data_IF_294199633441
#
_entry.id   IF_294199633441
#
_cell.length_a   1.000
_cell.length_b   1.000
_cell.length_c   1.000
_cell.angle_alpha   90.00
_cell.angle_beta   90.00
_cell.angle_gamma   90.00
#
_symmetry.space_group_name_H-M   'P 1'
#
loop_
_entity.id
_entity.type
_entity.pdbx_description
1 polymer ?
#
# COMPACT_ATOMS: atom_id res chain seq x y z
N UNK A 1 22.66 -10.71 -8.49
CA UNK A 1 22.53 -12.10 -8.35
C UNK A 1 20.89 -12.56 -7.37
N UNK A 2 20.34 -12.84 -8.20
CA UNK A 2 19.22 -13.36 -7.70
C UNK A 2 19.35 -15.02 -7.01
N UNK A 3 18.28 -15.31 -6.03
CA UNK A 3 18.17 -16.56 -5.40
C UNK A 3 18.21 -17.61 -6.21
N UNK A 4 18.37 -18.54 -5.77
CA UNK A 4 18.72 -19.73 -6.40
C UNK A 4 17.46 -21.10 -5.88
N UNK A 5 16.90 -21.12 -7.35
CA UNK A 5 15.64 -22.27 -6.76
C UNK A 5 15.80 -23.09 -5.57
N UNK A 6 14.45 -23.67 -4.93
CA UNK A 6 14.25 -24.20 -4.30
C UNK A 6 13.75 -25.85 -5.38
N UNK A 7 13.98 -26.84 -5.03
CA UNK A 7 14.03 -28.00 -5.89
C UNK A 7 13.48 -28.92 -4.59
N UNK A 8 12.34 -29.97 -4.51
CA UNK A 8 11.61 -30.89 -4.33
C UNK A 8 12.30 -32.05 -4.04
N UNK A 9 13.38 -32.11 -4.76
CA UNK A 9 14.35 -33.32 -4.44
C UNK A 9 15.45 -33.10 -2.88
N UNK A 10 15.83 -31.90 -3.45
CA UNK A 10 16.76 -31.44 -2.14
C UNK A 10 16.12 -31.36 -0.72
N UNK A 11 14.43 -31.66 -0.59
CA UNK A 11 14.30 -31.83 0.61
C UNK A 11 14.58 -32.88 1.35
N UNK A 12 14.33 -33.88 1.23
CA UNK A 12 14.73 -35.02 1.78
C UNK A 12 15.82 -35.07 1.89
N UNK A 13 16.89 -34.95 1.26
CA UNK A 13 18.48 -34.90 1.95
C UNK A 13 18.29 -33.64 3.25
N UNK A 14 17.83 -32.88 3.16
CA UNK A 14 18.02 -31.33 3.81
C UNK A 14 19.48 -31.18 4.98
N UNK A 15 19.96 -31.10 3.33
CA UNK A 15 21.51 -30.53 3.58
C UNK A 15 21.79 -29.17 3.98
N UNK A 16 23.03 -29.05 4.92
CA UNK A 16 23.09 -27.75 5.41
C UNK A 16 23.15 -26.38 4.20
N UNK A 17 23.56 -26.83 3.15
CA UNK A 17 23.07 -26.04 1.85
C UNK A 17 22.01 -25.63 1.38
N UNK A 18 21.07 -26.68 1.17
CA UNK A 18 19.71 -26.46 1.24
C UNK A 18 18.90 -25.66 2.24
N UNK A 19 18.87 -25.51 3.29
CA UNK A 19 18.72 -24.90 4.38
C UNK A 19 19.39 -23.61 4.33
N UNK A 20 20.32 -23.34 4.03
CA UNK A 20 20.90 -21.85 3.47
C UNK A 20 20.45 -21.41 2.83
N UNK A 21 19.73 -21.73 1.29
CA UNK A 21 18.78 -21.32 0.62
C UNK A 21 17.01 -20.85 1.42
N UNK A 22 16.82 -22.18 2.10
CA UNK A 22 15.74 -21.68 2.27
C UNK A 22 15.79 -20.53 3.33
N UNK A 23 17.04 -20.38 4.63
CA UNK A 23 16.88 -18.68 4.63
C UNK A 23 16.95 -17.79 4.14
N UNK A 24 17.48 -17.79 2.88
CA UNK A 24 17.60 -16.92 2.43
C UNK A 24 16.73 -16.53 1.36
N UNK A 25 15.39 -17.35 1.18
CA UNK A 25 14.16 -16.90 0.13
C UNK A 25 13.54 -16.62 1.88
N UNK A 26 13.65 -16.88 2.72
CA UNK A 26 13.00 -16.34 4.43
C UNK A 26 13.41 -14.98 4.36
N UNK A 27 14.83 -14.76 4.36
CA UNK A 27 14.71 -13.41 4.32
C UNK A 27 14.47 -12.50 3.66
N UNK A 28 14.34 -12.87 2.34
CA UNK A 28 13.94 -12.14 1.44
C UNK A 28 12.32 -11.49 1.44
N UNK A 29 11.90 -12.49 2.05
CA UNK A 29 10.04 -12.65 2.29
C UNK A 29 9.91 -11.76 3.21
N UNK A 30 10.45 -11.47 4.56
CA UNK A 30 10.57 -10.85 5.84
C UNK A 30 11.25 -9.52 5.37
N UNK A 31 12.01 -8.93 4.15
CA UNK A 31 12.23 -7.90 3.48
C UNK A 31 11.26 -7.54 2.64
N UNK A 32 10.60 -8.10 1.91
CA UNK A 32 9.43 -7.68 1.20
C UNK A 32 8.70 -7.53 1.49
N UNK A 33 8.07 -8.06 2.54
CA UNK A 33 7.13 -7.83 3.60
C UNK A 33 6.92 -6.39 4.43
N UNK A 34 7.90 -6.12 4.69
CA UNK A 34 8.68 -4.68 5.67
C UNK A 34 8.26 -3.61 4.47
N UNK A 35 8.96 -4.06 3.03
CA UNK A 35 8.94 -2.67 2.37
C UNK A 35 7.42 -2.42 1.77
N UNK A 36 6.57 -3.39 1.56
CA UNK A 36 5.28 -3.03 1.39
C UNK A 36 4.61 -2.96 2.07
N UNK A 37 4.90 -3.31 3.46
CA UNK A 37 4.10 -2.38 4.86
C UNK A 37 4.33 -1.39 4.90
N UNK A 38 5.44 -0.55 4.39
CA UNK A 38 6.30 1.11 4.70
C UNK A 38 5.48 1.88 3.43
N UNK A 39 5.66 1.41 2.12
CA UNK A 39 4.96 1.75 0.60
C UNK A 39 2.97 1.76 1.02
N UNK A 40 2.90 1.18 1.85
CA UNK A 40 1.13 1.08 1.81
C UNK A 40 0.96 2.08 3.25
N UNK A 41 1.53 2.13 3.78
CA UNK A 41 1.75 3.66 5.09
C UNK A 41 1.94 4.94 4.41
N UNK A 42 2.90 4.88 2.98
CA UNK A 42 3.21 6.12 1.99
C UNK A 42 2.33 6.26 1.63
N UNK A 43 1.50 5.44 0.77
CA UNK A 43 0.21 5.60 0.03
C UNK A 43 -1.13 5.87 0.40
N UNK A 44 -1.10 5.54 1.71
CA UNK A 44 -2.35 5.93 2.44
C UNK A 44 -1.75 7.49 2.97
N UNK A 45 -0.71 7.76 3.51
CA UNK A 45 -0.42 9.21 3.52
C UNK A 45 -0.85 9.72 2.25
N UNK A 46 -0.31 10.01 1.25
CA UNK A 46 -1.02 10.38 -0.18
C UNK A 46 -2.01 10.44 -0.34
N UNK A 47 -2.76 9.77 -0.11
CA UNK A 47 -4.17 9.82 -0.24
C UNK A 47 -4.82 10.53 0.56
N UNK A 48 -4.38 10.60 2.22
CA UNK A 48 -5.12 11.12 2.76
C UNK A 48 -4.60 13.13 2.74
N UNK A 49 -3.37 13.04 2.53
CA UNK A 49 -3.03 14.52 1.86
C UNK A 49 -3.95 14.85 0.66
N UNK A 50 -3.75 14.03 -0.44
CA UNK A 50 -5.09 14.56 -1.36
C UNK A 50 -6.40 15.10 -1.19
N UNK A 51 -7.09 14.34 -0.27
CA UNK A 51 -8.25 14.75 0.29
C UNK A 51 -8.36 16.06 0.92
N UNK A 52 -7.13 16.49 1.71
CA UNK A 52 -7.27 17.47 2.53
C UNK A 52 -6.99 18.66 1.18
N UNK A 53 -6.22 18.53 0.60
CA UNK A 53 -5.68 19.43 -0.80
C UNK A 53 -7.50 19.70 -1.65
N UNK A 54 -8.00 18.57 -1.89
CA UNK A 54 -9.06 18.53 -2.67
C UNK A 54 -10.25 19.08 -1.46
N UNK A 55 -10.39 19.42 -0.64
CA UNK A 55 -11.22 19.97 0.30
C UNK A 55 -10.68 21.63 0.73
N UNK A 56 -9.53 21.69 0.46
CA UNK A 56 -8.93 23.09 0.30
C UNK A 56 -9.44 23.60 -0.94
N UNK A 57 -8.97 23.02 -2.21
CA UNK A 57 -9.84 23.32 -3.20
C UNK A 57 -10.98 23.67 -3.42
N UNK A 58 -11.75 23.01 -2.90
CA UNK A 58 -13.74 22.93 -3.16
C UNK A 58 -13.99 23.89 -2.61
N UNK A 59 -13.68 24.65 -0.97
CA UNK A 59 -13.54 25.43 -0.23
C UNK A 59 -13.15 26.47 -1.18
N UNK A 60 -12.19 26.68 -1.58
CA UNK A 60 -11.28 28.26 -2.43
C UNK A 60 -12.43 28.26 -3.77
N UNK A 61 -12.59 27.35 -4.55
CA UNK A 61 -13.90 27.03 -5.43
C UNK A 61 -14.97 28.18 -4.75
N UNK A 62 -15.56 27.60 -3.66
CA UNK A 62 -16.93 27.97 -2.67
C UNK A 62 -16.73 29.83 -2.80
N UNK A 63 -15.85 30.04 -2.31
CA UNK A 63 -14.91 31.60 -2.13
C UNK A 63 -15.08 31.98 -3.33
N UNK A 64 -14.28 31.77 -4.99
CA UNK A 64 -14.48 32.31 -5.93
C UNK A 64 -15.92 32.77 -6.00
N UNK A 65 -16.82 31.48 -6.27
CA UNK A 65 -18.13 31.98 -6.56
C UNK A 65 -18.86 32.45 -6.08
N UNK A 66 -18.75 32.86 -4.51
CA UNK A 66 -19.83 33.08 -3.59
C UNK A 66 -19.13 34.57 -3.32
N UNK A 67 -17.90 35.31 -4.29
CA UNK A 67 -17.45 36.67 -4.37
C UNK A 67 -18.55 37.31 -4.98
N UNK A 68 -18.86 38.08 -4.76
CA UNK A 68 -19.64 39.79 -5.67
C UNK A 68 -19.21 41.05 -5.25
N UNK A 69 -18.96 41.79 -6.08
CA UNK A 69 -18.92 43.34 -5.65
C UNK A 69 -19.75 43.93 -4.72
N UNK A 70 -19.49 44.53 -3.87
CA UNK A 70 -20.31 46.05 -3.58
C UNK A 70 -20.18 46.64 -4.62
N UNK A 71 -21.46 46.99 -5.55
CA UNK A 71 -21.15 47.92 -6.31
C UNK A 71 -21.82 49.23 -5.52
N UNK A 72 -21.53 50.49 -6.67
CA UNK A 72 -21.68 51.90 -6.01
C UNK A 72 -22.80 52.23 -7.12
N UNK A 73 -24.30 53.07 -6.55
CA UNK A 73 -25.10 53.62 -7.41
C UNK A 73 -26.04 52.16 -8.04
N UNK A 74 -26.67 52.64 -8.85
CA UNK A 74 -28.28 51.96 -9.19
C UNK A 74 -27.81 50.41 -10.22
N UNK A 75 -26.53 50.36 -10.56
CA UNK A 75 -25.89 49.00 -11.64
C UNK A 75 -24.75 48.72 -11.64
N UNK A 76 -24.27 47.26 -12.13
CA UNK A 76 -22.54 47.29 -12.37
C UNK A 76 -22.18 47.81 -13.22
N UNK A 77 -21.07 47.89 -13.53
CA UNK A 77 -20.16 48.50 -14.52
C UNK A 77 -20.00 47.10 -15.21
N UNK A 78 -19.33 47.24 -16.58
CA UNK A 78 -19.16 46.30 -17.25
C UNK A 78 -18.11 45.62 -16.67
N UNK A 79 -16.82 45.94 -16.62
CA UNK A 79 -15.47 45.76 -15.61
C UNK A 79 -16.07 44.79 -14.56
N UNK A 80 -16.89 44.60 -13.42
CA UNK A 80 -17.32 44.15 -12.18
C UNK A 80 -18.10 43.06 -12.95
N UNK A 81 -19.20 43.19 -13.34
CA UNK A 81 -19.65 41.63 -14.41
C UNK A 81 -18.83 40.91 -15.06
N UNK A 82 -17.61 41.37 -15.54
CA UNK A 82 -16.49 40.57 -16.32
C UNK A 82 -15.83 40.27 -15.52
N UNK A 83 -15.56 40.38 -14.13
CA UNK A 83 -14.85 40.03 -13.41
C UNK A 83 -15.60 38.71 -12.39
N UNK A 84 -16.54 39.31 -12.16
CA UNK A 84 -17.44 38.15 -11.30
C UNK A 84 -17.50 36.94 -12.39
N UNK A 85 -17.70 37.02 -13.53
CA UNK A 85 -18.26 35.97 -14.30
C UNK A 85 -16.43 35.21 -15.02
N UNK A 86 -15.37 35.94 -14.74
CA UNK A 86 -14.28 35.33 -14.36
C UNK A 86 -14.31 34.46 -13.38
N UNK A 87 -14.47 34.56 -12.14
CA UNK A 87 -14.38 33.79 -10.66
C UNK A 87 -15.34 32.83 -10.88
N UNK A 88 -16.75 33.19 -11.37
CA UNK A 88 -17.41 32.21 -11.77
C UNK A 88 -16.85 30.89 -12.48
N UNK A 89 -16.53 31.43 -13.78
CA UNK A 89 -15.07 30.08 -14.37
C UNK A 89 -14.69 29.79 -13.75
N UNK A 90 -13.52 30.10 -13.14
CA UNK A 90 -12.36 29.28 -12.59
C UNK A 90 -13.13 28.39 -11.43
N UNK A 91 -14.06 29.00 -10.38
CA UNK A 91 -14.81 28.28 -9.70
C UNK A 91 -15.04 26.82 -9.88
N UNK A 92 -15.70 27.10 -11.18
CA UNK A 92 -16.26 25.69 -11.69
C UNK A 92 -14.95 25.28 -12.54
N UNK A 93 -13.67 25.31 -12.65
CA UNK A 93 -12.94 24.85 -13.58
C UNK A 93 -12.44 24.11 -12.12
N UNK A 94 -12.10 24.69 -11.22
CA UNK A 94 -11.68 24.07 -9.98
C UNK A 94 -12.72 23.19 -9.38
N UNK A 95 -13.78 23.13 -9.47
CA UNK A 95 -14.65 21.57 -9.33
C UNK A 95 -14.65 20.75 -10.30
N UNK A 96 -14.57 21.04 -11.48
CA UNK A 96 -14.36 19.46 -12.11
C UNK A 96 -12.91 19.05 -12.09
N UNK A 97 -12.03 19.53 -11.89
CA UNK A 97 -10.70 19.06 -11.57
C UNK A 97 -10.43 18.63 -10.33
N UNK A 98 -11.09 18.97 -9.12
CA UNK A 98 -11.41 17.98 -8.13
C UNK A 98 -12.29 16.82 -7.90
N UNK A 99 -13.26 16.99 -8.81
CA UNK A 99 -14.22 15.26 -9.15
C UNK A 99 -13.62 14.74 -10.05
N UNK A 100 -12.13 14.71 -10.51
CA UNK A 100 -11.02 14.13 -11.30
C UNK A 100 -10.16 13.77 -10.85
N UNK A 101 -9.72 14.32 -9.45
CA UNK A 101 -8.79 14.13 -8.51
C UNK A 101 -9.13 13.10 -7.45
N UNK A 102 -10.61 13.09 -7.22
CA UNK A 102 -11.26 12.38 -6.59
C UNK A 102 -11.71 10.58 -6.93
N UNK A 103 -11.88 10.65 -7.78
CA UNK A 103 -12.12 9.24 -9.29
C UNK A 103 -10.09 8.79 -9.13
N UNK A 104 -9.57 9.44 -9.35
CA UNK A 104 -8.12 9.16 -9.29
C UNK A 104 -7.87 8.65 -8.29
N UNK A 105 -8.07 9.08 -6.74
CA UNK A 105 -7.99 8.46 -5.61
C UNK A 105 -8.67 7.75 -5.42
N UNK A 106 -9.67 7.39 -5.53
CA UNK A 106 -10.37 6.13 -5.74
C UNK A 106 -9.97 4.73 -6.90
N UNK A 107 -9.31 5.05 -7.30
CA UNK A 107 -8.64 4.38 -8.21
C UNK A 107 -7.55 3.79 -7.58
N UNK A 108 -6.38 4.83 -7.61
CA UNK A 108 -5.36 4.27 -7.18
C UNK A 108 -5.71 3.30 -5.35
N UNK A 109 -6.76 3.41 -4.80
CA UNK A 109 -7.19 3.11 -3.53
C UNK A 109 -7.59 1.32 -3.96
N UNK A 110 -8.32 1.55 -5.08
CA UNK A 110 -8.89 -0.12 -5.34
C UNK A 110 -7.78 -0.69 -6.46
N UNK A 111 -6.95 0.07 -7.41
CA UNK A 111 -6.05 -0.58 -8.22
C UNK A 111 -4.45 -1.06 -7.50
N UNK A 112 -4.17 -0.38 -6.58
CA UNK A 112 -3.08 -0.83 -5.91
C UNK A 112 -3.18 -0.50 -4.22
N UNK A 113 -3.44 -0.02 -3.51
CA UNK A 113 -3.54 -0.34 -1.89
C UNK A 113 -4.25 -1.48 -1.52
N UNK A 114 -5.95 -1.62 -1.83
CA UNK A 114 -6.06 -2.70 -1.82
C UNK A 114 -5.65 -3.85 -1.76
N UNK A 115 -5.42 -4.59 -3.44
CA UNK A 115 -4.46 -5.68 -3.88
C UNK A 115 -3.81 -5.92 -2.82
N UNK A 116 -2.53 -4.79 -3.30
CA UNK A 116 -0.92 -5.04 -2.16
C UNK A 116 -1.25 -5.55 -0.75
N UNK A 117 -2.16 -4.93 0.11
CA UNK A 117 -2.66 -5.50 1.10
C UNK A 117 -3.15 -6.41 1.34
N UNK A 118 -3.63 -6.92 0.40
CA UNK A 118 -4.33 -8.44 0.34
C UNK A 118 -3.30 -9.41 0.63
N UNK A 119 -2.42 -9.22 -0.79
CA UNK A 119 -1.31 -9.59 -1.38
C UNK A 119 -0.40 -9.94 -0.03
N UNK A 120 0.05 -9.09 1.20
CA UNK A 120 0.84 -8.39 1.95
C UNK A 120 -0.08 -9.72 3.21
N UNK A 121 -1.21 -9.73 3.29
CA UNK A 121 -1.76 -10.74 4.65
C UNK A 121 -2.10 -11.55 4.07
N UNK A 122 -2.54 -12.30 2.65
CA UNK A 122 -2.45 -13.36 2.18
C UNK A 122 -1.36 -14.21 1.92
N UNK A 123 -0.86 -13.69 1.24
CA UNK A 123 0.33 -14.35 0.55
C UNK A 123 1.80 -14.15 1.73
N UNK A 124 1.72 -13.54 1.70
CA UNK A 124 3.26 -13.28 2.97
C UNK A 124 2.30 -13.71 4.64
N UNK A 125 1.44 -13.41 4.71
CA UNK A 125 1.30 -13.95 6.05
C UNK A 125 0.71 -15.14 6.05
N UNK A 126 0.71 -16.46 5.24
CA UNK A 126 0.30 -17.49 5.26
C UNK A 126 1.88 -18.33 5.17
N UNK A 127 2.68 -17.80 4.54
CA UNK A 127 4.26 -18.12 4.02
C UNK A 127 4.58 -18.22 5.70
N UNK A 128 4.60 -16.78 6.28
CA UNK A 128 5.06 -16.67 7.69
C UNK A 128 3.96 -18.02 8.40
N UNK A 129 3.00 -18.42 8.41
CA UNK A 129 2.75 -19.30 9.48
C UNK A 129 3.10 -20.72 8.91
N UNK A 130 3.40 -21.26 7.62
CA UNK A 130 4.37 -22.07 7.16
C UNK A 130 5.05 -22.23 7.47
N UNK A 131 6.02 -21.21 7.81
CA UNK A 131 7.54 -21.29 8.35
C UNK A 131 7.28 -21.47 9.54
N UNK A 132 6.51 -21.48 10.60
CA UNK A 132 6.15 -21.52 11.87
C UNK A 132 5.96 -22.87 11.61
N UNK A 133 5.11 -23.36 11.47
CA UNK A 133 4.38 -25.16 11.20
C UNK A 133 5.80 -25.69 10.70
N UNK A 134 6.73 -25.38 9.69
CA UNK A 134 8.06 -26.07 9.36
C UNK A 134 9.23 -26.14 10.67
N UNK A 135 9.16 -24.87 11.26
CA UNK A 135 10.37 -24.66 12.58
C UNK A 135 9.80 -25.71 13.56
N UNK A 136 8.39 -25.98 13.93
CA UNK A 136 7.88 -27.00 14.89
C UNK A 136 8.01 -28.65 14.48
N UNK A 137 8.01 -28.74 13.22
CA UNK A 137 8.05 -29.93 12.56
C UNK A 137 9.55 -30.79 12.86
N UNK A 138 10.20 -29.51 12.06
CA UNK A 138 11.70 -29.29 12.53
C UNK A 138 12.56 -30.10 13.98
N UNK A 139 11.66 -29.27 14.90
CA UNK A 139 12.15 -29.26 16.22
C UNK A 139 11.72 -30.49 16.63
N UNK A 140 10.70 -31.15 16.43
CA UNK A 140 10.09 -32.54 16.33
C UNK A 140 11.05 -33.79 16.08
N UNK A 141 11.48 -33.35 14.53
CA UNK A 141 12.20 -34.20 13.82
C UNK A 141 13.41 -34.19 14.67
N UNK A 142 13.91 -33.79 15.50
CA UNK A 142 15.65 -33.44 15.97
C UNK A 142 15.30 -33.89 17.47
N UNK A 143 14.51 -33.69 18.20
CA UNK A 143 13.67 -34.06 19.13
C UNK A 143 13.62 -36.22 18.79
N UNK A 144 13.05 -36.48 17.88
CA UNK A 144 12.97 -38.13 17.51
C UNK A 144 14.29 -38.72 17.41
N UNK A 145 15.29 -37.83 16.43
CA UNK A 145 16.67 -38.82 16.54
C UNK A 145 17.33 -38.25 17.42
N UNK A 146 17.05 -37.62 18.42
CA UNK A 146 18.20 -37.46 19.35
C UNK A 146 17.77 -38.67 20.30
N UNK A 147 16.44 -38.97 20.74
CA UNK A 147 16.06 -40.30 21.65
C UNK A 147 16.40 -41.30 20.79
N UNK A 148 16.24 -41.75 19.53
CA UNK A 148 16.78 -42.77 19.05
C UNK A 148 18.00 -43.28 18.69
N UNK A 149 18.94 -42.30 18.84
CA UNK A 149 20.23 -42.16 19.12
C UNK A 149 20.78 -42.28 20.62
N UNK A 150 19.83 -42.34 21.52
CA UNK A 150 20.15 -42.53 22.92
C UNK A 150 19.59 -43.69 23.28
N UNK A 151 18.63 -44.35 22.27
CA UNK A 151 18.62 -46.55 22.42
C UNK A 151 20.20 -46.78 22.54
N UNK A 152 20.61 -47.66 23.85
CA UNK A 152 21.17 -48.91 23.57
C UNK A 152 20.77 -49.77 22.58
N UNK A 153 22.03 -50.17 21.93
CA UNK A 153 21.66 -51.26 21.11
C UNK A 153 22.18 -52.48 22.44
N UNK A 154 20.82 -53.18 21.68
CA UNK A 154 20.81 -54.23 22.93
C UNK A 154 21.97 -55.32 21.97
#
# INVERSE_FOLDING_TARGET
MGLQPLEFNDCYLDSPSFRKRIRAHEAELEKTNKFIKELLKDGKTLIAATKNLSAAQRKFARSLRDFRFEFIGDAETDDERCIDASLHEFSNFLKNLEEQREIMALSVTETLIKPLEKFRKEQLGAVKEEKKRFDKETEKNYSSLEKHLNMSAK
#
